data_IF_134645122266
#
_entry.id   IF_134645122266
#
_cell.length_a   1.000
_cell.length_b   1.000
_cell.length_c   1.000
_cell.angle_alpha   90.00
_cell.angle_beta   90.00
_cell.angle_gamma   90.00
#
_symmetry.space_group_name_H-M   'P 1'
#
loop_
_entity.id
_entity.type
_entity.pdbx_description
1 polymer ?
#
# COMPACT_ATOMS: atom_id res chain seq x y z
N UNK A 1 -50.61 4.35 -2.46
CA UNK A 1 -49.90 4.82 -3.60
C UNK A 1 -48.30 5.37 -2.98
N UNK A 2 -48.90 6.34 -2.36
CA UNK A 2 -47.61 7.66 -1.95
C UNK A 2 -46.53 7.27 -0.95
N UNK A 3 -47.19 6.01 -0.02
CA UNK A 3 -46.26 5.74 0.79
C UNK A 3 -45.54 4.21 0.24
N UNK A 4 -45.99 3.52 -0.79
CA UNK A 4 -45.05 3.04 -1.66
C UNK A 4 -43.75 3.65 -2.24
N UNK A 5 -44.32 4.39 -2.62
CA UNK A 5 -43.31 5.81 -3.64
C UNK A 5 -41.83 6.18 -2.42
N UNK A 6 -42.98 6.41 -1.49
CA UNK A 6 -41.56 6.73 -0.29
C UNK A 6 -40.94 6.20 0.08
N UNK A 7 -41.23 4.60 0.27
CA UNK A 7 -40.25 3.84 1.24
C UNK A 7 -39.60 3.27 -0.71
N UNK A 8 -39.72 3.15 -1.18
CA UNK A 8 -39.21 3.01 -2.91
C UNK A 8 -37.74 3.79 -2.68
N UNK A 9 -37.95 5.31 -2.57
CA UNK A 9 -36.85 6.17 -2.42
C UNK A 9 -36.24 6.40 -1.08
N UNK A 10 -36.41 6.29 -0.26
CA UNK A 10 -35.61 5.79 1.12
C UNK A 10 -34.63 4.38 0.96
N UNK A 11 -35.39 3.51 0.14
CA UNK A 11 -34.29 2.41 0.06
C UNK A 11 -33.34 2.38 -1.01
N UNK A 12 -33.62 3.45 -2.37
CA UNK A 12 -32.78 3.70 -3.30
C UNK A 12 -31.81 4.96 -2.43
N UNK A 13 -32.25 5.64 -1.70
CA UNK A 13 -30.78 6.68 -0.96
C UNK A 13 -30.07 6.08 -0.28
N UNK A 14 -30.66 5.04 0.53
CA UNK A 14 -30.12 3.94 1.54
C UNK A 14 -29.00 2.98 0.12
N UNK A 15 -29.11 2.59 -0.56
CA UNK A 15 -28.60 2.05 -1.52
C UNK A 15 -27.54 2.83 -1.80
N UNK A 16 -27.49 4.11 -2.24
CA UNK A 16 -26.81 5.15 -3.05
C UNK A 16 -25.44 5.43 -1.78
N UNK A 17 -26.03 5.28 -0.60
CA UNK A 17 -25.23 5.79 0.24
C UNK A 17 -24.56 4.52 0.87
N UNK A 18 -24.97 3.42 0.44
CA UNK A 18 -23.64 2.06 0.50
C UNK A 18 -22.76 2.32 -0.65
N UNK A 19 -22.81 2.80 -1.75
CA UNK A 19 -22.19 2.91 -2.97
C UNK A 19 -21.42 4.06 -3.01
N UNK A 20 -21.77 5.17 -2.27
CA UNK A 20 -20.69 6.32 -1.87
C UNK A 20 -19.61 5.78 -0.40
N UNK A 21 -20.32 5.42 0.39
CA UNK A 21 -19.38 4.38 1.39
C UNK A 21 -18.66 3.69 0.55
N UNK A 22 -18.40 2.28 0.09
CA UNK A 22 -17.53 1.35 -0.60
C UNK A 22 -16.56 2.35 -1.45
N UNK A 23 -17.07 3.44 -2.32
CA UNK A 23 -16.49 4.12 -3.41
C UNK A 23 -15.24 5.00 -2.51
N UNK A 24 -15.72 5.09 -1.60
CA UNK A 24 -14.78 6.03 -0.41
C UNK A 24 -13.42 5.45 0.53
N UNK A 25 -14.13 4.36 0.85
CA UNK A 25 -13.36 3.02 1.70
C UNK A 25 -12.12 2.63 0.36
N UNK A 26 -12.56 2.17 -1.24
CA UNK A 26 -11.93 1.59 -1.85
C UNK A 26 -10.77 2.82 -2.05
N UNK A 27 -10.99 4.24 -2.24
CA UNK A 27 -9.83 4.97 -2.50
C UNK A 27 -8.97 5.49 -1.06
N UNK A 28 -9.61 5.24 0.49
CA UNK A 28 -8.71 5.22 1.29
C UNK A 28 -7.57 4.12 1.49
N UNK A 29 -8.02 2.67 0.96
CA UNK A 29 -7.29 1.50 0.86
C UNK A 29 -5.99 1.56 -0.50
N UNK A 30 -6.71 2.49 -1.36
CA UNK A 30 -5.70 3.01 -2.76
C UNK A 30 -4.67 3.64 -1.67
N UNK A 31 -4.78 4.75 -1.28
CA UNK A 31 -3.97 5.09 -0.87
C UNK A 31 -3.29 5.06 0.08
N UNK A 32 -3.51 3.97 0.59
CA UNK A 32 -2.96 3.18 1.90
C UNK A 32 -1.74 2.59 1.54
N UNK A 33 -2.19 1.49 0.50
CA UNK A 33 -1.44 0.72 -0.06
C UNK A 33 -0.06 1.99 -1.00
N UNK A 34 -0.57 2.66 -2.04
CA UNK A 34 0.28 3.58 -2.72
C UNK A 34 1.59 3.96 -1.22
N UNK A 35 1.29 4.39 0.00
CA UNK A 35 2.07 4.89 0.99
C UNK A 35 2.87 3.37 1.21
N UNK A 36 2.57 2.23 1.10
CA UNK A 36 3.46 1.09 1.97
C UNK A 36 4.13 1.43 0.57
N UNK A 37 3.45 0.83 -0.69
CA UNK A 37 4.74 0.90 -1.80
C UNK A 37 5.91 2.04 -1.57
N UNK A 38 5.42 3.81 -1.46
CA UNK A 38 6.31 4.49 -1.54
C UNK A 38 7.66 4.02 -0.61
N UNK A 39 6.91 3.57 0.73
CA UNK A 39 7.99 3.73 2.17
C UNK A 39 8.37 2.08 1.48
N UNK A 40 8.23 0.93 0.69
CA UNK A 40 8.81 -0.42 0.55
C UNK A 40 9.90 0.57 -0.52
N UNK A 41 9.85 1.32 -1.39
CA UNK A 41 10.58 1.70 -2.31
C UNK A 41 11.74 2.94 -1.27
N UNK A 42 11.40 3.72 -0.85
CA UNK A 42 12.44 4.27 0.21
C UNK A 42 13.42 3.37 0.97
N UNK A 43 12.72 2.07 1.46
CA UNK A 43 13.50 1.19 2.32
C UNK A 43 14.72 0.98 1.02
N UNK A 44 14.50 0.24 -0.20
CA UNK A 44 15.00 -0.04 -0.72
C UNK A 44 16.63 0.69 -1.19
N UNK A 45 16.23 2.08 -1.44
CA UNK A 45 17.59 3.58 -1.44
C UNK A 45 18.20 3.25 0.00
N UNK A 46 17.77 3.64 0.79
CA UNK A 46 18.21 3.14 2.27
C UNK A 46 19.22 1.74 2.05
N UNK A 47 18.83 0.70 1.67
CA UNK A 47 19.08 -0.48 1.26
C UNK A 47 20.81 -0.37 1.04
N UNK A 48 20.18 0.06 -0.45
CA UNK A 48 21.51 0.27 -1.59
C UNK A 48 22.00 1.41 -1.36
N UNK A 49 22.35 2.39 -0.38
CA UNK A 49 23.04 3.30 -0.03
C UNK A 49 23.39 2.76 1.47
N UNK A 50 23.45 2.01 2.02
CA UNK A 50 24.27 1.25 3.04
C UNK A 50 25.25 -0.56 2.54
N UNK A 51 24.85 -0.75 1.60
CA UNK A 51 25.61 -1.35 0.71
C UNK A 51 26.41 -1.23 0.37
N UNK A 52 26.42 0.12 -0.59
CA UNK A 52 27.42 1.10 -1.13
C UNK A 52 28.42 1.47 -0.37
N UNK A 53 27.46 1.87 1.45
CA UNK A 53 28.91 1.99 1.94
C UNK A 53 29.34 1.18 2.90
N UNK A 54 29.54 0.23 2.02
CA UNK A 54 30.32 -0.78 2.95
C UNK A 54 29.55 -1.71 3.99
N UNK A 55 28.41 -1.79 4.31
CA UNK A 55 27.84 -2.43 5.45
C UNK A 55 27.42 -3.47 5.24
N UNK A 56 27.74 -4.90 5.99
CA UNK A 56 27.91 -6.23 6.22
C UNK A 56 26.05 -6.75 5.59
N UNK A 57 25.79 -6.96 4.36
CA UNK A 57 25.11 -7.61 3.96
C UNK A 57 23.51 -8.59 5.13
N UNK A 58 24.68 -8.89 5.83
CA UNK A 58 24.58 -9.86 7.23
C UNK A 58 23.70 -8.75 7.97
N UNK A 59 24.45 -7.78 8.38
CA UNK A 59 23.52 -7.03 9.39
C UNK A 59 22.29 -5.67 9.04
N UNK A 60 22.41 -5.63 7.01
CA UNK A 60 21.45 -4.87 6.46
C UNK A 60 20.28 -6.14 6.69
N UNK A 61 20.43 -7.65 6.31
CA UNK A 61 19.43 -8.60 6.72
C UNK A 61 18.34 -8.49 8.21
N UNK A 62 19.27 -8.49 9.25
CA UNK A 62 19.37 -8.11 11.04
C UNK A 62 18.71 -6.95 10.89
N UNK A 63 18.52 -5.59 10.47
CA UNK A 63 18.22 -4.86 10.59
C UNK A 63 16.70 -4.27 9.97
N UNK A 64 16.61 -4.99 8.41
CA UNK A 64 15.16 -5.71 7.79
C UNK A 64 14.41 -6.04 8.10
N UNK A 65 15.07 -7.39 8.46
CA UNK A 65 14.41 -8.87 8.52
C UNK A 65 13.59 -9.45 7.20
N UNK A 66 14.55 -8.47 6.18
CA UNK A 66 14.29 -9.80 4.84
C UNK A 66 15.00 -10.23 5.05
N UNK A 67 14.49 -11.59 3.51
CA UNK A 67 15.76 -12.64 3.65
C UNK A 67 17.06 -11.73 2.76
N UNK A 68 17.95 -12.69 2.36
CA UNK A 68 19.31 -12.35 1.87
C UNK A 68 19.63 -12.36 0.40
N UNK A 69 18.59 -12.82 0.18
CA UNK A 69 17.72 -13.08 -1.36
C UNK A 69 17.51 -11.94 -1.74
N UNK A 70 16.38 -11.27 -1.13
CA UNK A 70 15.65 -10.26 -1.11
C UNK A 70 16.34 -9.33 -0.66
N UNK A 71 17.48 -9.08 -0.22
CA UNK A 71 18.41 -8.28 -0.31
C UNK A 71 19.37 -7.65 -1.47
N UNK A 72 20.01 -9.05 -1.66
CA UNK A 72 20.45 -9.29 -3.21
C UNK A 72 19.52 -8.45 -4.48
N UNK A 73 18.44 -8.64 -4.44
CA UNK A 73 17.54 -8.65 -5.63
C UNK A 73 17.34 -6.71 -5.56
N UNK A 74 17.38 -6.18 -4.55
CA UNK A 74 17.38 -4.85 -4.46
C UNK A 74 18.51 -3.95 -4.51
N UNK A 75 19.82 -4.74 -4.05
CA UNK A 75 20.89 -4.01 -4.64
C UNK A 75 20.97 -3.95 -5.85
N UNK A 76 20.74 -5.07 -6.78
CA UNK A 76 21.06 -5.40 -7.95
C UNK A 76 19.94 -4.90 -8.95
N UNK A 77 18.72 -4.45 -8.55
CA UNK A 77 17.85 -3.40 -9.30
C UNK A 77 18.21 -2.02 -8.75
N UNK A 78 19.23 -1.79 -8.24
CA UNK A 78 19.05 -0.26 -8.56
C UNK A 78 21.00 -0.22 -9.67
N UNK A 79 21.24 -1.14 -10.20
CA UNK A 79 22.71 -0.80 -10.78
C UNK A 79 22.24 -1.03 -12.03
N UNK A 80 21.05 -0.70 -12.81
CA UNK A 80 20.88 -0.94 -13.83
C UNK A 80 20.55 0.74 -14.65
#
# INVERSE_FOLDING_TARGET
MADLEAAVRKLRSAQAEVSRAEKRAARIVAEARERVDQGRAALAEEIRAADRAGMRQVDIVAATGYSRERIRQIVRDGEA
#
